data_IF_242833110460
#
_entry.id   IF_242833110460
#
_cell.length_a   1.000
_cell.length_b   1.000
_cell.length_c   1.000
_cell.angle_alpha   90.00
_cell.angle_beta   90.00
_cell.angle_gamma   90.00
#
_symmetry.space_group_name_H-M   'P 1'
#
loop_
_entity.id
_entity.type
_entity.pdbx_description
1 polymer ?
#
# COMPACT_ATOMS: atom_id res chain seq x y z
N UNK A 1 6.76 -8.58 -19.49
CA UNK A 1 5.74 -7.91 -19.32
C UNK A 1 5.86 -7.41 -17.30
N UNK A 2 6.25 -6.13 -17.11
CA UNK A 2 6.28 -5.76 -16.25
C UNK A 2 4.91 -5.05 -15.39
N UNK A 3 4.32 -5.82 -14.68
CA UNK A 3 3.18 -5.45 -14.30
C UNK A 3 3.03 -4.07 -13.77
N UNK A 4 2.41 -3.01 -14.84
CA UNK A 4 2.05 -1.88 -14.32
C UNK A 4 1.19 -1.67 -12.91
N UNK A 5 1.79 -2.04 -12.27
CA UNK A 5 1.22 -1.81 -10.71
C UNK A 5 2.38 -0.50 -10.31
N UNK A 6 2.02 0.42 -10.40
CA UNK A 6 2.16 2.00 -9.58
C UNK A 6 2.16 1.28 -8.46
N UNK A 7 2.94 0.68 -7.76
CA UNK A 7 3.28 1.58 -6.20
C UNK A 7 2.99 2.55 -6.01
N UNK A 8 2.21 3.13 -5.26
CA UNK A 8 2.28 4.38 -4.92
C UNK A 8 2.73 4.65 -3.50
N UNK A 9 3.78 5.14 -3.57
CA UNK A 9 5.18 5.13 -2.87
C UNK A 9 4.19 6.66 -2.01
N UNK A 10 4.30 6.87 -0.51
CA UNK A 10 4.21 7.84 0.26
C UNK A 10 5.36 7.84 1.36
N UNK A 11 5.76 8.96 1.67
CA UNK A 11 6.08 8.88 2.98
C UNK A 11 5.36 8.66 4.27
N UNK A 12 5.73 7.31 5.02
CA UNK A 12 5.28 7.16 5.34
C UNK A 12 3.85 6.24 5.16
N UNK A 13 3.35 5.60 3.71
CA UNK A 13 2.81 5.02 3.15
C UNK A 13 2.58 4.33 1.84
N UNK A 14 2.53 3.12 1.94
CA UNK A 14 2.53 1.97 0.83
C UNK A 14 1.57 1.74 0.41
N UNK A 15 0.78 1.42 -0.89
CA UNK A 15 -0.32 0.75 -1.10
C UNK A 15 0.20 -0.44 -2.46
N UNK A 16 -0.23 -1.69 -2.68
CA UNK A 16 -0.09 -3.11 -3.21
C UNK A 16 -1.09 -2.81 -3.52
N UNK A 17 -1.46 -2.41 -4.80
CA UNK A 17 -2.94 -3.33 -5.88
C UNK A 17 -2.41 -4.84 -5.66
N UNK A 18 -3.77 -5.64 -5.58
CA UNK A 18 -3.51 -6.88 -5.38
C UNK A 18 -5.01 -7.29 -6.36
N UNK A 19 -5.47 -6.82 -7.59
CA UNK A 19 -5.99 -7.45 -8.74
C UNK A 19 -7.77 -6.70 -8.37
N UNK A 20 -8.48 -7.26 -7.39
CA UNK A 20 -9.72 -6.37 -6.78
C UNK A 20 -9.38 -5.82 -5.35
N UNK A 21 -8.30 -5.76 -4.50
CA UNK A 21 -7.78 -5.62 -3.53
C UNK A 21 -6.45 -4.72 -3.59
N UNK A 22 -7.02 -3.48 -2.12
CA UNK A 22 -5.74 -2.56 -2.26
C UNK A 22 -5.30 -2.60 -0.71
N UNK A 23 -4.11 -2.97 -0.53
CA UNK A 23 -3.30 -3.17 0.83
C UNK A 23 -2.27 -1.84 1.03
N UNK A 24 -2.71 -1.39 1.46
CA UNK A 24 -1.82 0.09 2.16
C UNK A 24 -1.60 -0.37 3.57
N UNK A 25 -0.42 -0.36 3.63
CA UNK A 25 0.44 0.13 4.98
C UNK A 25 0.48 1.70 5.11
N UNK A 26 -0.30 1.69 6.60
CA UNK A 26 0.54 2.81 6.56
C UNK A 26 1.23 2.90 8.33
N UNK A 27 2.48 4.28 8.55
CA UNK A 27 3.59 4.00 9.59
C UNK A 27 3.01 4.75 10.59
N UNK A 28 2.12 5.11 11.63
CA UNK A 28 1.48 5.85 12.06
C UNK A 28 2.27 5.79 13.47
N UNK A 29 3.06 6.71 13.62
CA UNK A 29 4.14 6.73 15.12
C UNK A 29 4.64 5.86 15.23
N UNK A 30 4.45 4.64 15.88
CA UNK A 30 4.95 3.14 16.39
C UNK A 30 3.95 2.13 16.01
N UNK A 31 3.26 2.18 15.11
CA UNK A 31 2.44 1.86 15.06
C UNK A 31 2.15 0.91 13.17
N UNK A 32 2.41 0.09 12.73
CA UNK A 32 2.08 -0.59 11.51
C UNK A 32 0.43 -0.80 11.37
N UNK A 33 -0.21 -0.08 10.62
CA UNK A 33 -1.73 -0.42 10.48
C UNK A 33 -1.69 -0.21 9.11
N UNK A 34 -2.80 -1.65 8.80
CA UNK A 34 -2.93 -2.72 7.95
C UNK A 34 -4.18 -2.15 6.92
N UNK A 35 -4.71 -1.20 6.34
CA UNK A 35 -5.91 -1.44 5.60
C UNK A 35 -5.90 -1.64 4.02
N UNK A 36 -7.29 -2.74 3.97
CA UNK A 36 -8.09 -3.52 3.37
C UNK A 36 -8.78 -2.83 2.07
N UNK A 37 -9.04 -2.12 0.70
CA UNK A 37 -10.09 -2.08 0.46
C UNK A 37 -10.58 -2.88 -0.31
#
# INVERSE_FOLDING_TARGET
MLLDKKFIIKEDSISYPCKNKVFTFKDEDDKFILEII
#
